data_IF_498789098174
#
_entry.id   IF_498789098174
#
_cell.length_a   1.000
_cell.length_b   1.000
_cell.length_c   1.000
_cell.angle_alpha   90.00
_cell.angle_beta   90.00
_cell.angle_gamma   90.00
#
_symmetry.space_group_name_H-M   'P 1'
#
loop_
_entity.id
_entity.type
_entity.pdbx_description
1 polymer ?
#
# COMPACT_ATOMS: atom_id res chain seq x y z
N UNK A 1 -86.44 -0.86 37.76
CA UNK A 1 -85.26 -1.96 37.37
C UNK A 1 -84.29 -1.89 36.68
N UNK A 2 -83.28 -1.61 37.28
CA UNK A 2 -81.85 -0.88 36.84
C UNK A 2 -80.68 -1.93 36.21
N UNK A 3 -81.07 -2.04 34.58
CA UNK A 3 -80.22 -2.31 34.05
C UNK A 3 -78.41 -2.21 34.38
N UNK A 4 -77.10 -3.25 34.82
CA UNK A 4 -76.28 -3.10 35.18
C UNK A 4 -74.99 -3.55 33.86
N UNK A 5 -74.19 -2.17 33.89
CA UNK A 5 -73.19 -2.46 32.36
C UNK A 5 -71.93 -2.19 33.32
N UNK A 6 -71.34 -3.68 33.83
CA UNK A 6 -69.95 -3.81 33.77
C UNK A 6 -68.89 -2.98 32.98
N UNK A 7 -68.16 -2.35 32.92
CA UNK A 7 -66.88 -2.18 32.09
C UNK A 7 -65.65 -2.97 31.97
N UNK A 8 -65.27 -3.52 30.94
CA UNK A 8 -63.74 -4.59 30.69
C UNK A 8 -62.82 -4.07 31.10
N UNK A 9 -62.11 -4.37 32.30
CA UNK A 9 -61.10 -3.94 32.41
C UNK A 9 -59.76 -4.66 31.35
N UNK A 10 -58.99 -3.69 30.33
CA UNK A 10 -57.74 -3.90 29.13
C UNK A 10 -56.81 -4.43 30.22
N UNK A 11 -56.33 -5.14 30.37
CA UNK A 11 -55.34 -5.33 30.46
C UNK A 11 -54.19 -5.31 29.44
N UNK A 12 -53.42 -4.32 29.92
CA UNK A 12 -52.00 -4.21 29.13
C UNK A 12 -51.28 -4.80 29.51
N UNK A 13 -50.53 -6.53 29.66
CA UNK A 13 -49.60 -7.07 29.42
C UNK A 13 -48.42 -6.51 28.51
N UNK A 14 -47.63 -5.84 29.72
CA UNK A 14 -46.29 -5.42 28.96
C UNK A 14 -45.79 -6.63 28.29
N UNK A 15 -45.39 -6.42 26.85
CA UNK A 15 -44.45 -6.88 25.96
C UNK A 15 -42.97 -6.57 25.93
N UNK A 16 -42.49 -7.30 27.15
CA UNK A 16 -40.95 -7.46 27.35
C UNK A 16 -40.40 -7.59 25.87
N UNK A 17 -39.97 -6.44 24.95
CA UNK A 17 -39.47 -6.65 23.75
C UNK A 17 -37.52 -6.63 24.19
N UNK A 18 -37.38 -7.95 24.83
CA UNK A 18 -35.90 -8.48 24.62
C UNK A 18 -35.51 -7.91 22.98
N UNK A 19 -34.36 -6.80 23.22
CA UNK A 19 -33.95 -6.59 21.99
C UNK A 19 -32.99 -8.15 21.86
N UNK A 20 -33.49 -8.98 20.96
CA UNK A 20 -32.70 -9.75 20.47
C UNK A 20 -31.46 -9.32 19.45
N UNK A 21 -30.37 -8.74 20.34
CA UNK A 21 -29.63 -8.44 19.48
C UNK A 21 -28.89 -9.25 18.35
N UNK A 22 -29.82 -8.95 16.94
CA UNK A 22 -28.92 -9.81 15.73
C UNK A 22 -27.21 -9.54 15.76
N UNK A 23 -26.49 -10.69 16.93
CA UNK A 23 -25.18 -11.03 16.10
C UNK A 23 -25.03 -11.37 15.19
N UNK A 24 -24.57 -10.50 14.03
CA UNK A 24 -24.88 -10.51 12.86
C UNK A 24 -23.80 -11.36 12.74
N UNK A 25 -23.51 -12.45 11.85
CA UNK A 25 -22.67 -13.39 11.76
C UNK A 25 -22.76 -13.61 10.48
N UNK A 26 -23.57 -12.60 10.00
CA UNK A 26 -23.63 -12.95 8.19
C UNK A 26 -23.95 -11.26 7.48
N UNK A 27 -22.74 -10.48 7.85
CA UNK A 27 -22.22 -9.53 7.12
C UNK A 27 -21.28 -9.52 6.22
N UNK A 28 -20.87 -10.64 5.73
CA UNK A 28 -20.07 -10.71 4.82
C UNK A 28 -20.70 -10.61 3.33
N UNK A 29 -21.29 -9.53 2.46
CA UNK A 29 -21.72 -9.80 1.76
C UNK A 29 -20.44 -9.72 0.82
N UNK A 30 -19.78 -10.04 -0.22
CA UNK A 30 -19.14 -9.95 -1.39
C UNK A 30 -18.91 -8.54 -1.62
N UNK A 31 -20.24 -8.45 -1.75
CA UNK A 31 -20.60 -6.50 -2.18
C UNK A 31 -20.06 -5.71 -1.38
N UNK A 32 -20.44 -5.82 0.13
CA UNK A 32 -19.78 -4.87 0.99
C UNK A 32 -18.32 -4.86 1.33
N UNK A 33 -17.67 -5.92 1.45
CA UNK A 33 -16.08 -6.03 1.49
C UNK A 33 -15.51 -5.28 0.34
N UNK A 34 -16.36 -5.70 -1.13
CA UNK A 34 -15.83 -4.96 -2.34
C UNK A 34 -15.59 -3.25 -2.17
N UNK A 35 -16.79 -3.22 -1.68
CA UNK A 35 -16.86 -1.29 -1.45
C UNK A 35 -16.03 -0.89 -0.68
N UNK A 36 -15.82 -1.69 0.09
CA UNK A 36 -15.14 -0.82 1.64
C UNK A 36 -13.72 -1.43 1.33
N UNK A 37 -12.97 -2.26 0.28
CA UNK A 37 -11.68 -2.37 -0.43
C UNK A 37 -11.77 -0.91 -1.18
N UNK A 38 -12.70 -1.30 -2.46
CA UNK A 38 -12.66 -0.12 -3.15
C UNK A 38 -12.34 1.84 -2.56
N UNK A 39 -13.02 1.58 -1.51
CA UNK A 39 -12.78 3.05 -1.08
C UNK A 39 -11.47 3.15 -0.18
N UNK A 40 -10.96 2.27 0.29
CA UNK A 40 -9.76 2.57 1.04
C UNK A 40 -8.46 2.66 -0.34
N UNK A 41 -8.55 1.86 -1.27
CA UNK A 41 -7.73 2.10 -2.67
C UNK A 41 -8.12 3.70 -2.85
N UNK A 42 -9.05 4.28 -2.92
CA UNK A 42 -9.00 5.51 -3.43
C UNK A 42 -8.57 6.85 -2.56
N UNK A 43 -9.08 6.26 -1.57
CA UNK A 43 -9.15 7.46 -0.23
C UNK A 43 -7.81 7.62 0.71
N UNK A 44 -7.44 6.11 0.59
CA UNK A 44 -6.33 5.72 1.30
C UNK A 44 -4.81 5.81 0.36
N UNK A 45 -4.94 4.70 -0.58
CA UNK A 45 -3.39 3.86 -1.15
C UNK A 45 -2.93 4.88 -2.16
N UNK A 46 -3.78 5.35 -2.70
CA UNK A 46 -3.92 6.21 -4.26
C UNK A 46 -3.07 7.46 -3.32
N UNK A 47 -3.77 8.27 -2.69
CA UNK A 47 -3.21 9.27 -1.99
C UNK A 47 -1.82 9.31 -1.62
N UNK A 48 -1.81 7.89 -0.27
CA UNK A 48 -0.37 7.61 -0.06
C UNK A 48 0.72 7.81 -1.14
N UNK A 49 0.45 6.63 -2.53
CA UNK A 49 1.11 6.64 -3.58
C UNK A 49 1.55 7.94 -3.85
N UNK A 50 0.43 8.88 -3.61
CA UNK A 50 0.77 10.54 -4.28
C UNK A 50 1.76 11.33 -3.64
N UNK A 51 1.81 11.11 -2.74
CA UNK A 51 2.35 11.66 -1.28
C UNK A 51 4.52 11.17 -1.57
N UNK A 52 4.10 9.86 -1.73
CA UNK A 52 5.53 9.06 -1.44
C UNK A 52 6.10 9.67 -2.97
N UNK A 53 5.33 9.59 -4.15
CA UNK A 53 5.95 9.63 -5.11
C UNK A 53 6.14 11.54 -5.42
N UNK A 54 5.35 12.70 -4.78
CA UNK A 54 5.95 13.77 -5.03
C UNK A 54 6.94 13.83 -3.70
N UNK A 55 7.35 13.11 -2.68
CA UNK A 55 8.54 13.50 -1.86
C UNK A 55 9.48 12.66 -2.65
N UNK A 56 9.74 11.68 -3.49
CA UNK A 56 10.75 11.32 -3.82
C UNK A 56 11.14 12.35 -5.77
N UNK A 57 10.28 12.63 -6.20
CA UNK A 57 9.97 13.71 -7.44
C UNK A 57 10.55 15.07 -6.94
N UNK A 58 10.19 15.59 -5.81
CA UNK A 58 10.90 16.55 -5.26
C UNK A 58 12.42 16.72 -4.86
N UNK A 59 12.86 15.16 -4.71
CA UNK A 59 14.28 15.21 -3.80
C UNK A 59 14.76 14.56 -5.21
N UNK A 60 14.65 13.74 -6.22
CA UNK A 60 15.37 13.89 -7.43
C UNK A 60 15.42 15.38 -8.11
N UNK A 61 14.65 15.96 -8.20
CA UNK A 61 14.75 17.16 -8.68
C UNK A 61 15.92 18.40 -7.89
N UNK A 62 16.26 18.04 -6.82
CA UNK A 62 17.27 18.83 -5.67
C UNK A 62 18.66 18.07 -5.51
N UNK A 63 18.64 16.55 -5.72
CA UNK A 63 19.42 16.04 -5.52
C UNK A 63 20.31 15.59 -6.75
N UNK A 64 21.22 16.13 -7.46
CA UNK A 64 22.55 16.13 -7.84
C UNK A 64 23.13 15.41 -6.68
N UNK A 65 22.73 13.73 -6.60
CA UNK A 65 24.21 13.37 -5.53
C UNK A 65 25.62 13.40 -6.59
N UNK A 66 26.28 14.08 -6.00
CA UNK A 66 27.62 14.25 -6.99
C UNK A 66 28.36 12.70 -6.59
N UNK A 67 28.53 12.25 -8.23
CA UNK A 67 29.78 11.29 -8.75
C UNK A 67 30.40 11.03 -7.49
N UNK A 68 30.64 9.75 -6.39
CA UNK A 68 31.63 9.38 -5.89
C UNK A 68 32.63 9.15 -6.53
N UNK A 69 34.13 9.54 -5.89
CA UNK A 69 35.51 9.61 -5.94
C UNK A 69 35.41 8.29 -6.25
N UNK A 70 36.51 7.36 -7.33
CA UNK A 70 36.59 6.09 -7.80
C UNK A 70 37.70 5.51 -6.80
N UNK A 71 37.17 4.69 -6.02
CA UNK A 71 37.90 3.98 -4.97
C UNK A 71 38.01 2.32 -5.61
N UNK A 72 38.94 1.85 -5.74
CA UNK A 72 39.21 0.43 -6.39
C UNK A 72 39.02 -0.74 -5.10
N UNK A 73 38.05 -0.47 -4.48
CA UNK A 73 37.74 -1.73 -3.42
C UNK A 73 38.15 -2.98 -4.39
N UNK A 74 39.03 -3.97 -3.37
CA UNK A 74 39.00 -5.15 -4.05
C UNK A 74 37.81 -6.39 -3.84
N UNK A 75 36.45 -5.99 -3.34
CA UNK A 75 35.47 -6.57 -3.09
C UNK A 75 34.44 -5.93 -3.90
N UNK A 76 34.82 -4.93 -4.28
CA UNK A 76 33.70 -4.34 -5.57
C UNK A 76 34.10 -4.61 -7.00
N UNK A 77 33.17 -4.57 -8.04
CA UNK A 77 33.20 -4.90 -9.41
C UNK A 77 34.32 -6.12 -9.32
N UNK A 78 34.07 -7.27 -9.01
CA UNK A 78 34.79 -8.30 -9.13
C UNK A 78 34.05 -8.64 -10.84
N UNK A 79 35.18 -9.19 -11.43
CA UNK A 79 35.16 -10.29 -12.45
C UNK A 79 36.18 -11.31 -12.94
N UNK A 80 35.67 -12.45 -12.54
CA UNK A 80 35.77 -13.44 -12.25
C UNK A 80 35.96 -14.32 -13.71
N UNK A 81 34.79 -13.86 -14.62
CA UNK A 81 34.61 -14.46 -15.79
C UNK A 81 33.62 -13.33 -16.10
N UNK A 82 33.95 -13.28 -17.83
CA UNK A 82 33.45 -12.07 -18.57
C UNK A 82 31.94 -12.55 -18.56
N UNK A 83 31.11 -11.59 -19.09
CA UNK A 83 30.01 -11.53 -19.21
C UNK A 83 29.20 -12.04 -20.33
N UNK A 84 28.37 -12.68 -20.65
CA UNK A 84 27.42 -13.64 -22.00
C UNK A 84 27.40 -12.58 -22.84
N UNK A 85 27.73 -11.02 -22.92
CA UNK A 85 27.06 -10.19 -23.82
C UNK A 85 28.06 -8.98 -24.00
N UNK A 86 27.77 -8.05 -24.97
CA UNK A 86 28.75 -6.94 -25.31
C UNK A 86 30.35 -7.29 -25.27
N UNK A 87 31.33 -6.77 -24.23
CA UNK A 87 32.35 -7.07 -24.36
C UNK A 87 32.70 -7.68 -23.11
N UNK A 88 32.07 -8.23 -22.29
CA UNK A 88 31.81 -9.14 -21.28
C UNK A 88 32.26 -8.41 -20.02
N UNK A 89 32.13 -6.66 -19.88
CA UNK A 89 33.14 -5.98 -18.93
C UNK A 89 31.70 -5.51 -18.21
N UNK A 90 31.02 -4.75 -19.21
CA UNK A 90 29.97 -4.12 -18.55
C UNK A 90 28.28 -5.02 -18.32
N UNK A 91 28.13 -4.48 -17.10
CA UNK A 91 26.77 -5.17 -16.78
C UNK A 91 25.13 -5.08 -17.67
N UNK A 92 24.13 -5.88 -17.55
CA UNK A 92 23.46 -5.57 -18.33
C UNK A 92 22.78 -3.93 -18.28
N UNK A 93 22.53 -3.59 -17.02
CA UNK A 93 21.53 -2.18 -17.00
C UNK A 93 23.42 -1.23 -16.53
N UNK A 94 24.30 -1.22 -16.97
CA UNK A 94 25.05 -0.40 -17.27
C UNK A 94 25.04 1.01 -17.14
N UNK A 95 25.24 1.80 -17.08
CA UNK A 95 25.38 3.52 -16.74
C UNK A 95 26.55 4.06 -16.72
N UNK A 96 27.44 4.59 -17.85
CA UNK A 96 28.46 5.26 -17.71
C UNK A 96 28.76 6.10 -16.68
N UNK A 97 27.49 7.02 -16.24
CA UNK A 97 27.37 8.42 -15.34
C UNK A 97 28.02 7.96 -14.00
N UNK A 98 27.45 6.67 -13.23
CA UNK A 98 27.13 6.07 -12.15
C UNK A 98 27.82 4.70 -11.55
N UNK A 99 28.29 3.87 -12.75
CA UNK A 99 28.62 2.66 -12.77
C UNK A 99 30.45 2.90 -13.41
N UNK A 100 30.59 2.80 -12.37
CA UNK A 100 32.38 3.02 -13.00
C UNK A 100 33.33 1.36 -13.01
N UNK A 101 33.73 1.05 -13.58
CA UNK A 101 34.35 -0.12 -14.45
C UNK A 101 35.44 -0.75 -13.85
N UNK A 102 36.19 -1.98 -13.26
CA UNK A 102 36.87 -2.18 -11.97
C UNK A 102 38.65 -0.90 -12.64
N UNK A 103 38.49 -0.50 -13.52
CA UNK A 103 39.21 0.53 -13.98
C UNK A 103 39.45 1.93 -13.24
N UNK A 104 37.69 2.49 -13.43
CA UNK A 104 37.22 3.55 -13.14
C UNK A 104 35.92 3.73 -13.59
N UNK A 105 35.71 5.24 -13.87
CA UNK A 105 34.64 5.61 -14.43
C UNK A 105 35.37 6.07 -15.89
N UNK A 106 34.23 5.71 -16.91
CA UNK A 106 35.05 5.86 -18.57
C UNK A 106 34.73 7.63 -18.87
N UNK A 107 34.60 8.29 -18.49
CA UNK A 107 34.57 9.38 -18.63
C UNK A 107 35.54 10.40 -18.05
N UNK A 108 36.86 9.61 -17.05
CA UNK A 108 38.00 10.22 -16.68
C UNK A 108 39.22 8.92 -17.56
#
# INVERSE_FOLDING_TARGET
>A
MAAAVVPRVSGLLGRSRLLSRPMSSGAHGEEGSARMWKSRTYLVALPGVGVSMLNVFLKSRHGEEERPEFVAYPHLRIRSKPFPWGDGNHTLFHNPHVNPLPTGYEDE
#
